data_IF_247389791639
#
_entry.id   IF_247389791639
#
_cell.length_a   1.000
_cell.length_b   1.000
_cell.length_c   1.000
_cell.angle_alpha   90.00
_cell.angle_beta   90.00
_cell.angle_gamma   90.00
#
_symmetry.space_group_name_H-M   'P 1'
#
loop_
_entity.id
_entity.type
_entity.pdbx_description
1 polymer ?
#
# COMPACT_ATOMS: atom_id res chain seq x y z
N UNK A 1 -0.32 -20.97 -24.58
CA UNK A 1 -1.77 -20.11 -24.01
C UNK A 1 -1.51 -18.89 -24.65
N UNK A 2 -2.31 -18.29 -25.34
CA UNK A 2 -2.63 -17.04 -25.70
C UNK A 2 -3.33 -15.72 -24.57
N UNK A 3 -2.98 -14.37 -24.85
CA UNK A 3 -3.70 -13.54 -24.37
C UNK A 3 -4.17 -12.12 -25.10
N UNK A 4 -4.67 -11.25 -24.57
CA UNK A 4 -5.10 -10.26 -24.84
C UNK A 4 -4.78 -9.04 -24.12
N UNK A 5 -3.47 -8.10 -24.54
CA UNK A 5 -3.22 -6.42 -23.94
C UNK A 5 -4.24 -5.76 -24.10
N UNK A 6 -4.59 -5.32 -22.51
CA UNK A 6 -5.53 -3.77 -22.86
C UNK A 6 -4.45 -2.92 -23.51
N UNK A 7 -5.83 -1.93 -23.82
CA UNK A 7 -6.01 -1.01 -25.30
C UNK A 7 -4.90 0.44 -25.11
N UNK A 8 -5.08 0.30 -23.43
CA UNK A 8 -4.12 1.89 -23.52
C UNK A 8 -2.15 0.88 -23.64
N UNK A 9 -1.96 -0.62 -23.46
CA UNK A 9 -0.54 -0.58 -23.63
C UNK A 9 -0.51 -1.32 -25.23
N UNK A 10 -1.60 -1.35 -26.09
CA UNK A 10 -1.53 -2.10 -27.03
C UNK A 10 -1.92 -1.24 -28.26
N UNK A 11 -3.04 -0.18 -28.16
CA UNK A 11 -3.03 0.47 -29.50
C UNK A 11 -2.04 1.63 -29.70
N UNK A 12 -1.29 2.46 -28.78
CA UNK A 12 -0.17 3.66 -28.65
C UNK A 12 0.70 2.76 -29.72
N UNK A 13 1.09 1.47 -30.21
CA UNK A 13 2.03 0.89 -30.94
C UNK A 13 1.25 -0.23 -32.60
N UNK A 14 -0.12 0.79 -32.38
CA UNK A 14 -0.42 0.18 -33.37
C UNK A 14 -0.61 0.84 -34.83
N UNK A 15 0.50 0.68 -35.58
CA UNK A 15 0.78 1.75 -37.43
C UNK A 15 -0.66 1.97 -37.57
N UNK A 16 -0.94 2.91 -38.09
CA UNK A 16 -2.24 2.98 -38.94
C UNK A 16 -3.55 2.13 -38.62
N UNK A 17 -3.35 1.56 -36.65
CA UNK A 17 -4.79 1.52 -36.33
C UNK A 17 -5.08 -0.43 -36.80
N UNK A 18 -4.40 -0.86 -37.42
CA UNK A 18 -4.25 -2.18 -37.70
C UNK A 18 -3.52 -3.37 -36.84
N UNK A 19 -4.36 -3.79 -36.08
CA UNK A 19 -3.52 -4.49 -34.57
C UNK A 19 -2.70 -5.57 -35.02
N UNK A 20 -2.86 -6.40 -36.04
CA UNK A 20 -1.88 -7.27 -36.61
C UNK A 20 -0.19 -6.60 -37.07
N UNK A 21 -0.02 -5.15 -37.34
CA UNK A 21 0.78 -4.66 -37.69
C UNK A 21 1.42 -4.06 -36.62
N UNK A 22 1.31 -4.06 -35.05
CA UNK A 22 1.28 -4.05 -33.53
C UNK A 22 2.95 -4.77 -33.49
N UNK A 23 3.73 -3.92 -32.77
CA UNK A 23 4.55 -4.57 -33.16
C UNK A 23 4.91 -5.82 -31.48
N UNK A 24 3.45 -5.59 -30.86
CA UNK A 24 3.67 -6.26 -29.81
C UNK A 24 2.71 -7.60 -29.93
N UNK A 25 1.97 -7.77 -30.97
CA UNK A 25 1.05 -8.98 -31.63
C UNK A 25 2.19 -10.06 -32.18
N UNK A 26 2.26 -11.31 -31.52
CA UNK A 26 2.54 -12.17 -32.04
C UNK A 26 3.68 -12.61 -31.21
N UNK A 27 4.39 -11.47 -30.16
CA UNK A 27 5.36 -11.24 -29.39
C UNK A 27 4.80 -12.45 -27.82
N UNK A 28 5.59 -13.34 -27.27
CA UNK A 28 5.77 -13.90 -25.98
C UNK A 28 5.84 -12.85 -25.04
N UNK A 29 5.62 -13.10 -24.01
CA UNK A 29 5.33 -12.38 -22.89
C UNK A 29 5.29 -13.43 -21.91
N UNK A 30 6.36 -12.98 -20.28
CA UNK A 30 5.98 -13.22 -19.30
C UNK A 30 5.12 -12.82 -18.21
N UNK A 31 4.17 -13.80 -18.17
CA UNK A 31 2.91 -13.14 -17.49
C UNK A 31 3.50 -13.84 -15.64
N UNK A 32 3.35 -12.63 -14.35
CA UNK A 32 3.46 -13.35 -13.06
C UNK A 32 2.38 -12.99 -12.15
N UNK A 33 2.18 -13.60 -11.59
CA UNK A 33 0.82 -13.70 -10.59
C UNK A 33 1.17 -14.53 -9.02
N UNK A 34 0.97 -13.80 -8.37
CA UNK A 34 1.17 -14.96 -7.25
C UNK A 34 2.57 -15.68 -6.95
N UNK A 35 3.56 -15.35 -7.26
CA UNK A 35 5.01 -15.61 -7.44
C UNK A 35 5.01 -17.26 -8.74
N UNK A 36 3.93 -17.05 -9.59
CA UNK A 36 3.62 -18.05 -10.77
C UNK A 36 4.36 -17.32 -11.73
N UNK A 37 5.21 -17.99 -12.66
CA UNK A 37 5.08 -17.41 -14.01
C UNK A 37 4.63 -18.20 -15.15
N UNK A 38 4.01 -17.52 -16.52
CA UNK A 38 3.90 -18.33 -17.49
C UNK A 38 3.92 -17.44 -18.58
N UNK A 39 4.48 -18.03 -19.42
CA UNK A 39 4.56 -17.46 -21.11
C UNK A 39 3.63 -17.42 -21.98
N UNK A 40 2.47 -16.47 -22.36
CA UNK A 40 1.86 -15.91 -23.15
C UNK A 40 2.12 -15.49 -24.33
N UNK A 41 1.57 -16.01 -25.87
CA UNK A 41 1.45 -15.23 -27.16
C UNK A 41 0.69 -14.58 -26.92
N UNK A 42 0.73 -12.84 -27.06
CA UNK A 42 0.13 -11.75 -27.31
C UNK A 42 -0.59 -11.94 -28.71
N UNK A 43 -1.49 -12.04 -28.72
CA UNK A 43 -2.66 -12.52 -29.98
C UNK A 43 -3.83 -11.22 -30.47
N UNK A 44 -4.06 -10.39 -29.72
CA UNK A 44 -5.47 -9.51 -29.31
C UNK A 44 -5.02 -8.67 -28.16
N UNK A 45 -6.32 -7.84 -28.42
CA UNK A 45 -6.51 -6.30 -28.10
C UNK A 45 -7.75 -6.42 -26.58
N UNK A 46 -7.53 -6.35 -25.52
CA UNK A 46 -8.68 -5.69 -24.61
C UNK A 46 -9.25 -4.48 -24.41
N UNK A 47 -10.03 -4.10 -24.92
CA UNK A 47 -10.67 -2.66 -24.87
C UNK A 47 -11.13 -2.52 -23.65
N UNK A 48 -12.01 -3.49 -23.31
CA UNK A 48 -12.59 -3.13 -21.26
C UNK A 48 -11.11 -3.70 -20.30
N UNK A 49 -10.04 -3.89 -20.90
CA UNK A 49 -9.01 -4.53 -19.47
C UNK A 49 -8.49 -3.25 -19.18
N UNK A 50 -8.26 -2.83 -17.39
CA UNK A 50 -7.73 -2.11 -17.09
C UNK A 50 -6.44 -1.63 -17.36
N UNK A 51 -6.00 -0.73 -17.29
CA UNK A 51 -4.11 -0.70 -17.15
C UNK A 51 -3.45 -1.60 -16.47
N UNK A 52 -2.19 -2.48 -16.79
CA UNK A 52 -1.80 -3.33 -15.99
C UNK A 52 -2.40 -4.85 -15.95
N UNK A 53 -3.73 -5.06 -16.99
CA UNK A 53 -4.80 -5.97 -16.66
C UNK A 53 -4.22 -6.70 -18.18
N UNK A 54 -4.03 -7.91 -17.93
CA UNK A 54 -3.80 -9.27 -19.38
C UNK A 54 -5.23 -10.29 -19.24
N UNK A 55 -5.48 -10.13 -20.44
CA UNK A 55 -6.86 -11.53 -20.41
C UNK A 55 -5.73 -12.88 -20.67
N UNK A 56 -6.08 -14.17 -20.11
CA UNK A 56 -5.36 -15.32 -20.41
C UNK A 56 -6.56 -15.97 -21.17
N UNK A 57 -6.20 -16.87 -22.39
CA UNK A 57 -6.79 -18.03 -22.38
C UNK A 57 -5.82 -19.33 -22.66
N UNK A 58 -6.71 -20.15 -21.24
CA UNK A 58 -5.81 -21.69 -21.77
C UNK A 58 -6.71 -22.43 -22.83
N UNK A 59 -6.12 -23.18 -23.59
CA UNK A 59 -6.59 -23.70 -24.25
C UNK A 59 -6.71 -24.93 -23.15
N UNK A 60 -8.39 -25.52 -23.65
CA UNK A 60 -8.91 -26.93 -22.96
C UNK A 60 -8.23 -27.68 -23.71
N UNK A 61 -6.85 -28.91 -23.32
CA UNK A 61 -6.47 -29.76 -24.24
C UNK A 61 -7.24 -30.81 -23.53
N UNK A 62 -8.26 -31.71 -23.88
CA UNK A 62 -8.49 -32.96 -23.63
C UNK A 62 -8.07 -33.69 -22.40
N UNK A 63 -9.03 -34.03 -21.76
CA UNK A 63 -9.19 -34.90 -20.80
C UNK A 63 -8.80 -36.43 -21.31
N UNK A 64 -7.50 -36.60 -20.26
CA UNK A 64 -7.62 -38.01 -20.34
C UNK A 64 -8.35 -38.96 -19.40
N UNK A 65 -9.13 -39.52 -19.83
CA UNK A 65 -10.10 -40.64 -19.71
C UNK A 65 -9.06 -41.55 -18.83
N UNK A 66 -9.71 -41.70 -17.80
CA UNK A 66 -9.40 -42.94 -16.49
C UNK A 66 -10.86 -42.68 -15.71
N UNK A 67 -11.70 -44.39 -16.44
CA UNK A 67 -12.59 -45.51 -16.12
C UNK A 67 -13.01 -44.85 -14.73
N UNK A 68 -14.49 -44.99 -14.61
CA UNK A 68 -15.14 -45.29 -13.57
C UNK A 68 -14.42 -45.92 -12.59
N UNK A 69 -14.30 -45.64 -11.06
CA UNK A 69 -14.37 -46.21 -9.63
C UNK A 69 -15.26 -45.65 -8.92
N UNK A 70 -16.41 -45.91 -8.36
CA UNK A 70 -17.43 -45.63 -7.33
C UNK A 70 -17.65 -44.75 -6.40
N UNK A 71 -19.18 -44.15 -6.53
CA UNK A 71 -19.29 -43.13 -5.56
C UNK A 71 -19.04 -43.58 -4.17
N UNK A 72 -18.14 -42.73 -3.37
CA UNK A 72 -17.87 -43.00 -1.58
C UNK A 72 -17.52 -40.72 -1.75
N UNK A 73 -19.03 -40.52 -0.66
CA UNK A 73 -18.75 -39.21 -0.20
C UNK A 73 -17.53 -38.21 0.38
N UNK A 74 -18.22 -37.20 -0.38
CA UNK A 74 -17.52 -35.58 0.60
C UNK A 74 -16.13 -35.51 0.64
N UNK A 75 -15.61 -34.52 -0.05
CA UNK A 75 -15.04 -33.60 1.09
C UNK A 75 -15.44 -32.34 -0.61
N UNK A 76 -16.00 -31.45 -0.33
CA UNK A 76 -15.84 -29.97 -0.77
C UNK A 76 -14.34 -29.45 0.32
N UNK A 77 -13.76 -29.18 -0.75
CA UNK A 77 -12.28 -28.90 -0.17
C UNK A 77 -12.51 -27.54 -0.34
N UNK A 78 -13.71 -27.19 1.01
CA UNK A 78 -13.38 -26.17 1.92
C UNK A 78 -11.95 -24.93 1.55
N UNK A 79 -11.93 -24.17 0.61
CA UNK A 79 -10.15 -23.49 0.33
C UNK A 79 -10.95 -23.30 1.70
N UNK A 80 -9.68 -23.55 2.70
CA UNK A 80 -8.83 -22.04 3.90
C UNK A 80 -8.78 -21.12 3.27
N UNK A 81 -9.70 -20.08 3.31
CA UNK A 81 -9.04 -18.26 2.99
C UNK A 81 -7.59 -18.59 4.36
N UNK A 82 -6.10 -18.66 3.34
CA UNK A 82 -5.22 -18.65 3.85
C UNK A 82 -5.30 -16.99 5.17
N UNK A 83 -5.13 -17.31 6.07
CA UNK A 83 -5.07 -16.35 7.24
C UNK A 83 -3.61 -15.12 7.07
N UNK A 84 -4.61 -14.37 6.60
CA UNK A 84 -4.02 -13.29 6.81
C UNK A 84 -2.55 -12.57 7.09
N UNK A 85 -1.57 -13.19 6.57
CA UNK A 85 -0.40 -12.58 7.08
C UNK A 85 -0.57 -11.16 7.62
N UNK A 86 0.24 -11.05 9.14
CA UNK A 86 -0.16 -9.75 9.86
C UNK A 86 1.03 -8.95 8.96
N UNK A 87 0.76 -7.31 8.92
CA UNK A 87 1.85 -6.29 8.46
C UNK A 87 3.11 -6.44 9.51
N UNK A 88 4.42 -6.40 9.16
CA UNK A 88 5.62 -6.24 9.76
C UNK A 88 5.43 -4.72 10.19
N UNK A 89 5.95 -5.09 11.90
CA UNK A 89 6.20 -3.99 12.16
C UNK A 89 7.71 -3.55 12.50
N UNK A 90 8.14 -2.55 12.15
CA UNK A 90 9.41 -1.69 12.02
C UNK A 90 9.86 -0.60 13.10
N UNK A 91 10.50 -0.44 14.18
CA UNK A 91 10.75 0.56 14.84
C UNK A 91 11.73 1.51 14.07
N UNK A 92 10.99 2.83 14.24
CA UNK A 92 11.37 3.99 13.98
C UNK A 92 12.31 5.12 14.93
N UNK A 93 11.46 5.23 15.56
CA UNK A 93 12.16 6.42 17.37
C UNK A 93 10.89 6.20 18.15
N UNK A 94 11.54 7.01 19.24
CA UNK A 94 10.66 7.04 20.31
C UNK A 94 10.62 8.67 20.79
N UNK A 95 9.58 9.38 20.67
CA UNK A 95 9.56 10.37 21.00
C UNK A 95 9.04 10.65 22.44
N UNK A 96 9.24 12.06 23.10
CA UNK A 96 8.94 12.39 24.34
C UNK A 96 8.80 13.53 23.96
N UNK A 97 7.55 14.36 24.00
CA UNK A 97 5.96 15.46 24.15
C UNK A 97 6.47 16.06 25.18
N UNK A 98 7.02 17.48 25.23
CA UNK A 98 6.16 18.27 26.40
C UNK A 98 5.47 19.17 26.16
N UNK A 99 4.49 19.29 27.43
CA UNK A 99 3.13 20.06 27.00
C UNK A 99 3.28 21.72 27.81
N UNK A 100 2.88 22.62 27.06
CA UNK A 100 2.39 24.11 28.07
C UNK A 100 1.48 24.09 28.88
N UNK A 101 1.04 24.88 29.37
CA UNK A 101 -0.19 24.68 29.95
C UNK A 101 -1.55 24.41 29.18
N UNK A 102 -2.65 23.40 29.50
CA UNK A 102 -3.91 23.07 28.78
C UNK A 102 -4.37 24.69 28.82
N UNK A 103 -4.98 24.42 27.57
CA UNK A 103 -6.29 25.14 27.36
C UNK A 103 -7.68 24.77 27.49
N UNK A 104 -8.38 24.47 28.53
CA UNK A 104 -9.36 23.83 29.11
C UNK A 104 -10.75 24.35 28.30
N UNK A 105 -11.26 23.71 27.26
CA UNK A 105 -12.40 24.30 26.78
C UNK A 105 -13.77 23.90 27.53
N UNK A 106 -13.57 22.77 28.19
CA UNK A 106 -14.50 21.99 29.46
C UNK A 106 -15.31 20.88 28.32
N UNK A 107 -16.09 21.05 29.38
CA UNK A 107 -17.59 20.05 28.85
C UNK A 107 -17.97 20.51 27.32
N UNK A 108 -18.39 19.11 26.08
CA UNK A 108 -18.46 18.93 25.19
C UNK A 108 -19.68 18.01 24.96
N UNK A 109 -20.24 17.96 24.07
CA UNK A 109 -21.74 16.88 23.09
C UNK A 109 -21.05 15.35 23.80
N UNK A 110 -19.45 15.29 23.44
CA UNK A 110 -18.77 13.89 23.50
C UNK A 110 -17.97 14.04 24.61
N UNK A 111 -18.05 14.58 25.40
CA UNK A 111 -16.81 14.24 26.50
C UNK A 111 -16.55 15.84 27.30
N UNK A 112 -14.96 15.06 27.88
CA UNK A 112 -14.33 17.00 27.89
C UNK A 112 -12.89 17.12 26.55
N UNK A 113 -13.10 18.45 26.48
CA UNK A 113 -12.14 18.88 25.54
C UNK A 113 -10.91 19.72 25.70
N UNK A 114 -10.01 19.79 25.77
CA UNK A 114 -8.36 20.61 26.01
C UNK A 114 -7.75 20.72 24.73
N UNK A 115 -7.19 21.71 24.83
CA UNK A 115 -6.17 22.05 23.85
C UNK A 115 -4.53 21.93 24.70
N UNK A 116 -3.75 20.91 24.21
CA UNK A 116 -2.68 20.32 24.40
C UNK A 116 -1.64 20.89 23.37
N UNK A 117 -1.07 22.02 24.33
CA UNK A 117 0.19 22.94 23.23
C UNK A 117 1.09 21.86 23.40
N UNK A 118 1.82 21.56 22.34
CA UNK A 118 3.34 20.50 22.34
C UNK A 118 4.14 22.06 22.32
N UNK A 119 4.66 21.98 23.30
CA UNK A 119 5.75 22.83 23.25
C UNK A 119 7.64 23.05 23.06
N UNK A 120 7.64 21.12 22.81
CA UNK A 120 9.20 21.05 22.41
C UNK A 120 9.05 19.19 23.02
N UNK A 121 10.44 19.09 23.52
CA UNK A 121 10.74 17.87 23.48
C UNK A 121 11.78 17.24 22.66
N UNK A 122 11.77 15.56 22.31
CA UNK A 122 13.05 15.10 21.71
C UNK A 122 12.67 13.73 21.53
N UNK A 123 12.73 13.76 20.04
CA UNK A 123 13.38 11.94 19.67
C UNK A 123 14.20 11.73 18.98
N UNK A 124 14.59 10.59 19.47
CA UNK A 124 15.79 9.42 18.92
C UNK A 124 15.33 7.96 18.54
N UNK A 125 16.21 7.52 17.28
CA UNK A 125 15.64 6.50 16.80
C UNK A 125 16.83 6.03 16.01
N UNK A 126 16.75 4.47 15.57
CA UNK A 126 17.96 3.88 13.91
C UNK A 126 17.33 4.27 12.87
N UNK A 127 16.24 5.16 12.87
CA UNK A 127 15.88 5.62 11.28
C UNK A 127 15.49 6.52 10.82
N UNK A 128 15.65 7.86 11.91
CA UNK A 128 15.62 9.49 12.28
C UNK A 128 16.85 10.05 13.23
N UNK A 129 17.56 10.74 12.38
CA UNK A 129 18.45 11.16 13.29
C UNK A 129 17.79 11.81 14.38
N UNK A 130 18.39 11.78 15.49
CA UNK A 130 18.02 12.58 16.88
C UNK A 130 17.80 14.30 16.88
N UNK A 131 16.46 14.01 17.09
CA UNK A 131 15.51 15.47 16.68
C UNK A 131 15.12 15.80 17.66
N UNK A 132 14.43 17.16 17.49
CA UNK A 132 13.88 18.26 18.60
C UNK A 132 12.67 18.04 18.22
N UNK A 133 11.51 18.27 18.88
CA UNK A 133 10.00 18.44 18.71
C UNK A 133 10.02 20.22 18.63
N UNK A 134 9.55 20.23 17.94
CA UNK A 134 9.27 21.91 17.34
C UNK A 134 8.05 22.06 18.27
N UNK A 135 6.90 23.16 17.87
CA UNK A 135 5.34 22.76 18.10
C UNK A 135 4.45 22.41 17.34
N UNK A 136 3.44 22.73 18.48
CA UNK A 136 2.26 21.54 17.93
C UNK A 136 1.00 21.41 18.70
N UNK A 137 0.06 21.14 18.31
CA UNK A 137 -1.71 21.01 18.99
C UNK A 137 -1.43 19.94 19.02
N UNK A 138 -2.60 19.16 19.96
CA UNK A 138 -3.26 18.20 20.47
C UNK A 138 -4.34 18.61 20.63
N UNK A 139 -6.06 18.72 20.05
CA UNK A 139 -6.89 18.79 20.34
C UNK A 139 -8.02 17.52 21.07
N UNK A 140 -6.94 16.95 21.38
CA UNK A 140 -8.04 15.06 21.95
C UNK A 140 -9.02 15.23 22.94
N UNK A 141 -9.85 14.43 22.73
CA UNK A 141 -11.55 14.23 22.89
C UNK A 141 -11.10 13.26 24.36
N UNK A 142 -11.95 13.88 25.63
CA UNK A 142 -11.74 12.94 26.79
C UNK A 142 -12.67 12.34 26.52
N UNK A 143 -13.66 11.11 26.55
CA UNK A 143 -14.75 10.50 26.60
C UNK A 143 -15.14 10.44 27.63
N UNK A 144 -16.56 10.24 27.64
CA UNK A 144 -17.43 10.25 29.51
C UNK A 144 -17.09 9.01 30.23
N UNK A 145 -16.47 8.20 29.54
CA UNK A 145 -15.99 6.87 29.74
C UNK A 145 -14.45 7.07 30.01
N UNK A 146 -13.60 8.20 30.35
CA UNK A 146 -12.34 8.30 30.02
C UNK A 146 -11.04 7.94 29.55
N UNK A 147 -12.13 7.82 27.99
CA UNK A 147 -10.95 7.09 27.01
C UNK A 147 -10.57 8.72 26.39
N UNK A 148 -9.07 9.04 26.22
CA UNK A 148 -8.47 9.86 26.01
C UNK A 148 -8.48 9.50 24.14
N UNK A 149 -8.59 10.59 23.54
CA UNK A 149 -8.37 10.13 22.05
C UNK A 149 -8.45 11.47 21.58
N UNK A 150 -6.53 11.13 21.26
CA UNK A 150 -5.50 12.28 20.83
C UNK A 150 -5.91 12.41 19.36
N UNK A 151 -5.58 13.95 18.90
CA UNK A 151 -5.59 14.35 17.36
C UNK A 151 -4.64 15.49 17.43
N UNK A 152 -3.49 15.05 17.12
CA UNK A 152 -2.28 15.93 17.16
C UNK A 152 -1.34 16.30 15.99
N UNK A 153 -1.09 17.29 15.52
CA UNK A 153 -0.12 18.36 14.45
C UNK A 153 1.09 18.70 15.57
N UNK A 154 2.34 18.03 15.12
CA UNK A 154 3.34 18.50 15.86
C UNK A 154 4.64 18.48 14.77
N UNK A 155 5.32 19.81 14.38
CA UNK A 155 7.25 19.47 13.68
C UNK A 155 7.61 19.00 14.77
N UNK A 156 8.92 18.08 14.16
CA UNK A 156 10.00 17.31 14.66
C UNK A 156 11.15 17.83 13.75
N UNK A 157 12.18 18.46 14.48
CA UNK A 157 13.23 18.98 13.70
C UNK A 157 14.48 18.01 14.05
N UNK A 158 14.91 17.49 12.64
CA UNK A 158 16.02 16.07 13.25
C UNK A 158 17.86 17.25 12.95
N UNK A 159 18.31 16.89 13.93
CA UNK A 159 20.15 17.23 13.80
C UNK A 159 21.03 17.58 12.35
N UNK A 160 20.38 16.62 11.76
CA UNK A 160 20.46 16.53 10.79
C UNK A 160 20.06 17.94 9.50
N UNK A 161 18.84 18.59 10.10
CA UNK A 161 18.43 20.12 9.48
C UNK A 161 17.51 19.90 8.68
N UNK A 162 16.36 18.88 8.83
CA UNK A 162 15.01 18.13 8.13
C UNK A 162 14.32 18.60 9.18
N UNK A 163 12.76 19.18 8.77
CA UNK A 163 11.79 19.22 9.11
C UNK A 163 10.93 18.39 8.67
N UNK A 164 10.28 17.40 9.63
CA UNK A 164 8.74 16.13 9.62
C UNK A 164 7.47 16.91 9.88
N UNK A 165 6.52 16.94 9.54
CA UNK A 165 5.46 17.03 10.44
C UNK A 165 5.04 15.88 10.21
N UNK A 166 4.58 15.66 11.61
CA UNK A 166 3.64 14.34 12.30
C UNK A 166 2.38 14.36 12.51
N UNK A 167 1.27 13.96 12.00
CA UNK A 167 0.44 13.68 12.11
C UNK A 167 -0.28 12.49 12.84
N UNK A 168 -0.88 12.64 13.99
CA UNK A 168 -1.19 11.73 15.51
C UNK A 168 -2.33 11.43 15.41
N UNK A 169 -3.31 10.26 15.23
CA UNK A 169 -4.83 10.23 15.75
C UNK A 169 -5.15 9.23 16.22
N UNK A 170 -6.17 8.88 17.44
CA UNK A 170 -6.36 7.20 17.72
C UNK A 170 -6.83 7.47 19.04
N UNK A 171 -7.11 6.29 20.06
CA UNK A 171 -7.63 6.18 21.28
C UNK A 171 -5.89 5.77 22.17
N UNK A 172 -5.72 6.38 22.98
CA UNK A 172 -4.91 5.91 24.22
C UNK A 172 -5.10 4.80 24.79
N UNK A 173 -4.05 4.04 24.44
CA UNK A 173 -2.56 4.33 24.29
C UNK A 173 -1.84 4.34 22.97
N UNK A 174 -2.82 4.20 22.31
CA UNK A 174 -2.52 3.79 20.86
C UNK A 174 -3.02 4.88 19.82
N UNK A 175 -2.17 5.22 19.02
CA UNK A 175 -2.26 5.89 17.80
C UNK A 175 -1.65 5.54 16.32
N UNK A 176 -2.25 6.01 15.46
CA UNK A 176 -1.83 5.79 14.13
C UNK A 176 -1.05 7.42 13.69
N UNK A 177 -0.19 7.46 12.67
CA UNK A 177 1.09 8.33 12.46
C UNK A 177 1.16 8.26 11.13
N UNK A 178 0.89 9.69 10.36
CA UNK A 178 1.13 9.64 9.59
C UNK A 178 2.69 11.39 9.24
N UNK A 179 3.18 11.16 8.06
CA UNK A 179 4.03 12.02 8.08
C UNK A 179 4.24 12.92 7.10
N UNK A 180 4.96 14.42 6.87
CA UNK A 180 5.21 15.35 5.90
C UNK A 180 6.12 15.69 5.90
N UNK A 181 7.35 15.83 4.77
CA UNK A 181 8.46 16.44 5.01
C UNK A 181 8.93 16.81 3.57
N UNK A 182 9.67 18.07 3.33
CA UNK A 182 10.49 18.26 1.87
C UNK A 182 11.53 18.10 1.66
N UNK A 183 12.01 16.97 3.26
CA UNK A 183 13.83 16.85 2.93
C UNK A 183 13.70 15.54 1.96
N UNK A 184 14.29 15.42 1.20
CA UNK A 184 14.79 14.26 0.02
C UNK A 184 15.76 13.24 0.87
N UNK A 185 16.21 13.55 2.13
CA UNK A 185 16.56 11.96 2.90
C UNK A 185 15.88 11.47 3.23
N UNK A 186 14.45 11.94 3.77
CA UNK A 186 13.39 11.59 4.74
C UNK A 186 12.50 11.42 3.77
N UNK A 187 12.08 11.55 2.55
CA UNK A 187 11.10 11.46 1.76
C UNK A 187 10.40 10.25 1.80
N UNK A 188 10.90 9.42 2.10
CA UNK A 188 10.27 7.87 2.43
C UNK A 188 8.87 7.80 3.55
N UNK A 189 9.45 8.68 4.64
CA UNK A 189 8.26 9.07 5.42
C UNK A 189 6.93 9.52 5.15
N UNK A 190 7.05 10.42 3.88
CA UNK A 190 5.94 10.85 3.11
C UNK A 190 4.76 9.63 2.53
N UNK A 191 5.50 8.61 2.57
CA UNK A 191 4.79 7.43 2.22
C UNK A 191 3.97 6.40 3.06
N UNK A 192 5.12 6.88 4.80
CA UNK A 192 5.28 5.56 5.85
C UNK A 192 3.59 5.68 6.54
N UNK A 193 3.30 5.03 6.46
CA UNK A 193 1.70 4.54 7.85
C UNK A 193 2.63 3.62 8.57
N UNK A 194 2.43 4.54 10.43
CA UNK A 194 3.13 4.02 11.66
C UNK A 194 1.65 4.27 12.16
N UNK A 195 2.34 3.28 13.04
CA UNK A 195 1.36 3.27 14.65
C UNK A 195 2.32 3.93 15.94
N UNK A 196 1.62 4.16 16.66
CA UNK A 196 2.76 4.34 17.74
C UNK A 196 1.69 3.89 19.20
N UNK A 197 2.39 3.14 19.86
CA UNK A 197 2.19 3.53 21.22
C UNK A 197 2.83 3.98 22.61
N UNK A 198 2.01 4.61 23.69
CA UNK A 198 2.84 4.70 25.13
C UNK A 198 1.96 5.44 25.81
N UNK A 199 2.17 6.44 26.87
CA UNK A 199 1.56 7.19 27.48
C UNK A 199 2.16 8.20 28.52
N UNK A 200 1.81 8.55 29.38
CA UNK A 200 1.78 10.26 30.51
C UNK A 200 3.27 9.95 30.69
N UNK A 201 4.28 10.70 30.89
CA UNK A 201 5.58 10.62 31.51
C UNK A 201 5.84 12.35 32.54
N UNK A 202 6.83 12.23 33.43
CA UNK A 202 6.99 13.47 33.97
C UNK A 202 6.93 14.78 33.25
N UNK A 203 7.23 14.94 31.75
CA UNK A 203 6.76 15.80 31.51
C UNK A 203 5.91 16.16 30.12
N UNK A 204 5.07 14.93 30.16
CA UNK A 204 3.95 15.49 29.28
C UNK A 204 3.93 13.81 28.38
N UNK A 205 4.52 13.42 27.82
CA UNK A 205 3.75 11.72 26.95
C UNK A 205 4.96 11.02 25.98
N UNK A 206 5.26 10.17 26.52
CA UNK A 206 6.63 9.11 25.79
C UNK A 206 5.66 8.40 24.83
N UNK A 207 6.05 8.30 23.66
CA UNK A 207 5.51 7.29 22.59
C UNK A 207 6.63 6.78 21.82
N UNK A 208 6.50 5.09 21.71
CA UNK A 208 7.41 4.42 20.46
C UNK A 208 6.64 4.51 19.41
N UNK A 209 7.21 4.56 18.63
CA UNK A 209 7.01 4.40 16.69
C UNK A 209 7.42 3.56 16.04
N UNK A 210 6.49 2.88 15.63
CA UNK A 210 6.85 1.59 14.45
C UNK A 210 6.19 1.88 13.03
N UNK A 211 7.09 1.93 11.89
CA UNK A 211 6.82 2.01 10.86
C UNK A 211 5.07 0.23 10.57
N UNK A 212 3.88 0.26 9.75
CA UNK A 212 3.10 -0.47 9.62
C UNK A 212 3.72 -1.03 8.47
N UNK A 213 4.06 0.05 7.24
CA UNK A 213 3.83 -0.10 6.30
C UNK A 213 4.10 1.13 5.24
N UNK A 214 3.94 1.35 4.13
CA UNK A 214 4.64 2.13 3.01
C UNK A 214 3.19 2.09 2.10
N UNK A 215 2.84 3.26 2.12
CA UNK A 215 2.02 3.26 0.69
C UNK A 215 2.92 3.35 -0.57
N UNK A 216 2.49 2.21 -1.65
CA UNK A 216 3.43 2.28 -2.80
C UNK A 216 2.32 2.88 -3.50
N UNK A 217 3.31 3.85 -3.88
CA UNK A 217 2.49 4.92 -5.13
C UNK A 217 2.99 4.01 -6.41
N UNK A 218 1.41 3.60 -6.77
CA UNK A 218 2.37 2.29 -8.22
C UNK A 218 3.09 2.30 -9.58
N UNK A 219 3.49 4.24 -9.70
CA UNK A 219 4.64 4.06 -10.20
C UNK A 219 6.34 3.56 -9.91
N UNK A 220 6.46 3.63 -8.70
CA UNK A 220 7.70 3.48 -8.11
C UNK A 220 8.85 2.82 -7.87
N UNK A 221 7.62 1.16 -7.90
CA UNK A 221 8.35 -0.03 -8.34
C UNK A 221 9.73 -0.06 -8.91
N UNK A 222 9.14 0.37 -10.17
CA UNK A 222 10.39 0.21 -11.31
C UNK A 222 12.09 0.79 -11.00
N UNK A 223 12.35 1.81 -10.28
CA UNK A 223 13.50 2.56 -10.26
C UNK A 223 14.14 1.64 -9.11
N UNK A 224 14.31 0.77 -7.96
CA UNK A 224 15.00 0.67 -6.79
C UNK A 224 15.17 -0.79 -7.08
N UNK A 225 14.44 -1.62 -7.91
CA UNK A 225 14.57 -3.39 -8.39
C UNK A 225 15.98 -3.63 -9.09
N UNK A 226 16.81 -2.57 -10.02
CA UNK A 226 18.13 -2.55 -9.96
C UNK A 226 17.27 -3.44 -11.70
N UNK A 227 15.93 -3.55 -12.13
CA UNK A 227 15.51 -3.60 -13.08
C UNK A 227 15.87 -3.44 -14.10
N UNK A 228 16.93 -3.33 -15.20
CA UNK A 228 17.02 -3.01 -16.55
C UNK A 228 15.47 -3.24 -17.06
N UNK A 229 14.85 -1.89 -17.34
CA UNK A 229 13.95 -1.87 -18.38
C UNK A 229 14.10 -2.46 -19.49
N UNK A 230 14.37 -3.80 -19.92
CA UNK A 230 13.74 -4.30 -20.85
C UNK A 230 12.47 -4.20 -21.49
N UNK A 231 12.52 -3.23 -22.70
CA UNK A 231 11.27 -2.27 -22.87
C UNK A 231 10.36 -3.95 -23.38
N UNK A 232 10.45 -4.68 -23.13
CA UNK A 232 9.72 -5.99 -24.07
C UNK A 232 9.36 -6.38 -22.90
N UNK A 233 9.29 -6.45 -21.22
CA UNK A 233 8.58 -6.82 -20.20
C UNK A 233 7.95 -6.49 -19.56
N UNK A 234 6.37 -6.84 -20.29
CA UNK A 234 5.01 -6.37 -19.47
C UNK A 234 4.89 -7.46 -17.89
N UNK A 235 5.09 -6.39 -16.80
CA UNK A 235 4.25 -7.19 -15.02
C UNK A 235 3.18 -6.38 -15.42
N UNK A 236 1.99 -7.51 -14.90
CA UNK A 236 1.06 -7.17 -14.74
C UNK A 236 0.33 -7.90 -13.07
N UNK A 237 0.06 -6.99 -12.07
CA UNK A 237 -0.52 -7.02 -11.31
C UNK A 237 -1.72 -7.54 -10.78
N UNK A 238 -2.76 -7.78 -11.99
CA UNK A 238 -3.78 -8.55 -12.17
C UNK A 238 -4.44 -9.53 -13.17
N UNK A 239 -4.25 -11.03 -12.53
CA UNK A 239 -5.49 -11.49 -13.74
C UNK A 239 -6.64 -11.35 -13.24
N UNK A 240 -7.18 -11.06 -14.30
CA UNK A 240 -8.66 -11.29 -14.70
C UNK A 240 -9.54 -12.15 -14.82
N UNK A 241 -9.69 -12.93 -13.79
CA UNK A 241 -10.09 -14.04 -14.46
C UNK A 241 -11.38 -14.25 -14.84
N UNK A 242 -12.46 -13.44 -14.50
CA UNK A 242 -13.90 -13.48 -14.90
C UNK A 242 -14.50 -12.12 -15.18
N UNK A 243 -14.34 -11.54 -16.14
CA UNK A 243 -15.30 -10.32 -17.00
C UNK A 243 -16.39 -10.92 -17.94
N UNK A 244 -17.20 -10.55 -18.00
CA UNK A 244 -18.27 -11.33 -18.85
C UNK A 244 -18.11 -10.71 -20.57
N UNK A 245 -17.54 -9.94 -21.05
CA UNK A 245 -17.55 -9.63 -22.36
C UNK A 245 -16.01 -9.33 -23.07
N UNK A 246 -14.71 -10.29 -22.51
CA UNK A 246 -13.92 -10.88 -23.64
C UNK A 246 -14.17 -12.25 -24.20
N UNK A 247 -15.22 -12.42 -24.92
CA UNK A 247 -15.62 -13.72 -25.02
C UNK A 247 -14.78 -14.23 -25.94
N UNK A 248 -13.82 -13.95 -26.57
CA UNK A 248 -12.63 -14.20 -27.65
C UNK A 248 -11.20 -13.64 -27.28
N UNK A 249 -10.00 -14.57 -27.35
CA UNK A 249 -8.81 -14.71 -27.75
C UNK A 249 -8.63 -14.73 -29.45
N UNK A 250 -8.98 -14.05 -30.29
CA UNK A 250 -8.54 -14.83 -31.62
C UNK A 250 -7.10 -15.63 -31.86
N UNK A 251 -6.82 -16.39 -32.89
CA UNK A 251 -5.64 -16.21 -33.13
C UNK A 251 -5.02 -15.11 -33.75
N UNK A 252 -5.60 -14.13 -34.35
CA UNK A 252 -5.02 -12.87 -34.93
C UNK A 252 -5.11 -11.68 -34.15
N UNK A 253 -4.81 -11.04 -33.62
CA UNK A 253 -4.85 -9.37 -33.55
C UNK A 253 -5.68 -8.73 -34.56
N UNK A 254 -6.84 -8.40 -33.93
CA UNK A 254 -8.50 -7.81 -34.08
C UNK A 254 -8.82 -6.86 -33.00
#
# INVERSE_FOLDING_TARGET
MVAALNHVDFDPSTPGGNPNNNPLCGRSIRANYGGKSIVVKVVDRCPECTTNCLFIRVATTTMLSLTKLSCLGALAAAALAAVPAPPPLTYLFSVNLTFAEPISIGSVPYGTRDLLTISGGNAVGPKISAGKVGKGLDWGLTSRQGVFSPDALYSLHTDDNATILIFEKGHAPHVHILFETASPKYEWLNSAVAYATGGPNEVGVGLDVWQVGRVRFFGSLIERAGIEIDANAVTCDRLVHRSRLCSSCRPNCQ
#
